data_IF_807710664822
#
_entry.id   IF_807710664822
#
_cell.length_a   1.000
_cell.length_b   1.000
_cell.length_c   1.000
_cell.angle_alpha   90.00
_cell.angle_beta   90.00
_cell.angle_gamma   90.00
#
_symmetry.space_group_name_H-M   'P 1'
#
loop_
_entity.id
_entity.type
_entity.pdbx_description
1 polymer ?
#
# COMPACT_ATOMS: atom_id res chain seq x y z
N UNK A 1 -18.79 6.91 4.31
CA UNK A 1 -17.93 8.50 4.57
C UNK A 1 -16.44 7.86 4.71
N UNK A 2 -15.89 7.85 3.66
CA UNK A 2 -14.44 7.63 4.12
C UNK A 2 -13.74 8.90 5.06
N UNK A 3 -14.05 9.63 5.17
CA UNK A 3 -13.18 10.63 6.18
C UNK A 3 -13.56 10.52 7.46
N UNK A 4 -14.77 9.86 8.28
CA UNK A 4 -15.23 9.41 9.31
C UNK A 4 -13.65 8.65 9.92
N UNK A 5 -13.58 7.58 8.79
CA UNK A 5 -12.28 6.37 8.87
C UNK A 5 -10.96 6.92 9.42
N UNK A 6 -11.31 8.74 9.26
CA UNK A 6 -9.99 9.32 9.86
C UNK A 6 -9.52 10.30 10.90
N UNK A 7 -11.24 10.25 11.66
CA UNK A 7 -11.64 11.20 12.88
C UNK A 7 -11.32 10.06 13.84
N UNK A 8 -11.95 8.81 13.47
CA UNK A 8 -12.15 7.60 14.70
C UNK A 8 -10.43 7.43 14.75
N UNK A 9 -9.28 7.56 13.78
CA UNK A 9 -8.05 7.38 14.01
C UNK A 9 -7.42 8.25 14.87
N UNK A 10 -8.03 9.36 15.04
CA UNK A 10 -7.47 10.10 15.76
C UNK A 10 -7.93 10.12 17.71
N UNK A 11 -8.90 9.20 17.93
CA UNK A 11 -9.59 8.91 18.31
C UNK A 11 -9.10 7.38 19.24
N UNK A 12 -8.60 6.53 18.69
CA UNK A 12 -8.39 5.12 18.43
C UNK A 12 -7.28 4.77 19.88
N UNK A 13 -7.68 4.40 20.84
CA UNK A 13 -6.81 3.81 22.07
C UNK A 13 -6.18 2.63 22.01
N UNK A 14 -7.06 2.06 21.36
CA UNK A 14 -6.37 0.20 20.93
C UNK A 14 -4.87 0.58 19.91
N UNK A 15 -3.68 -0.21 20.78
CA UNK A 15 -2.75 -0.61 19.86
C UNK A 15 -3.41 -1.16 18.52
N UNK A 16 -3.04 -0.61 17.49
CA UNK A 16 -2.81 -1.22 16.12
C UNK A 16 -1.88 -2.32 15.98
N UNK A 17 -2.63 -3.24 15.28
CA UNK A 17 -2.38 -4.58 14.93
C UNK A 17 -2.26 -4.59 13.35
N UNK A 18 -1.79 -5.24 12.71
CA UNK A 18 -1.46 -5.13 11.23
C UNK A 18 -3.04 -5.09 10.03
N UNK A 19 -3.75 -5.80 10.33
CA UNK A 19 -4.93 -5.57 10.23
C UNK A 19 -5.37 -4.17 10.19
N UNK A 20 -5.22 -3.51 11.48
CA UNK A 20 -5.77 -1.97 11.92
C UNK A 20 -4.92 -0.60 10.94
N UNK A 21 -3.91 -1.14 10.46
CA UNK A 21 -3.05 -0.19 9.69
C UNK A 21 -3.02 -0.40 8.55
N UNK A 22 -3.21 -1.34 7.88
CA UNK A 22 -3.19 -1.80 6.42
C UNK A 22 -4.86 -1.94 6.39
N UNK A 23 -6.10 -1.57 7.12
CA UNK A 23 -7.10 -0.34 6.73
C UNK A 23 -6.99 0.80 6.56
N UNK A 24 -5.93 1.45 7.76
CA UNK A 24 -6.10 3.18 8.16
C UNK A 24 -5.52 3.54 6.44
N UNK A 25 -4.30 2.97 6.58
CA UNK A 25 -3.68 2.80 4.77
C UNK A 25 -4.57 3.07 3.38
N UNK A 26 -5.33 1.63 3.69
CA UNK A 26 -6.86 1.92 2.36
C UNK A 26 -7.52 2.93 2.76
N UNK A 27 -7.93 2.97 3.71
CA UNK A 27 -8.49 4.24 4.15
C UNK A 27 -7.94 5.32 3.66
N UNK A 28 -6.94 5.75 3.56
CA UNK A 28 -6.01 6.89 3.55
C UNK A 28 -6.24 7.02 1.78
N UNK A 29 -5.70 5.90 1.17
CA UNK A 29 -5.78 5.69 -0.33
C UNK A 29 -6.77 6.01 -1.08
N UNK A 30 -8.55 5.63 -0.06
CA UNK A 30 -9.20 6.02 -0.90
C UNK A 30 -9.84 7.47 -0.87
N UNK A 31 -9.89 7.81 0.13
CA UNK A 31 -10.04 9.39 0.91
C UNK A 31 -9.30 9.86 -0.71
N UNK A 32 -7.97 9.67 -0.23
CA UNK A 32 -7.10 10.26 -1.70
C UNK A 32 -7.08 11.85 -1.69
N UNK A 33 -7.18 12.83 -0.79
CA UNK A 33 -6.82 13.98 -0.45
C UNK A 33 -5.27 14.22 0.55
N UNK A 34 -5.25 15.63 1.05
CA UNK A 34 -3.85 15.48 1.15
C UNK A 34 -4.08 15.54 3.08
N UNK A 35 -4.45 15.35 3.67
CA UNK A 35 -5.34 15.19 4.79
C UNK A 35 -4.67 13.80 4.80
N UNK A 36 -5.36 12.95 4.11
CA UNK A 36 -5.28 11.54 4.43
C UNK A 36 -3.59 11.27 3.81
N UNK A 37 -3.10 11.90 2.85
CA UNK A 37 -1.89 12.32 2.80
C UNK A 37 -0.86 12.31 3.83
N UNK A 38 -1.14 12.85 4.48
CA UNK A 38 -0.13 13.35 5.91
C UNK A 38 -0.46 12.66 6.93
N UNK A 39 -1.69 11.98 6.97
CA UNK A 39 -1.82 10.73 7.96
C UNK A 39 -1.28 9.66 7.73
N UNK A 40 -1.39 9.21 6.11
CA UNK A 40 -0.59 7.97 6.18
C UNK A 40 0.47 8.08 6.30
N UNK A 41 1.03 9.15 5.39
CA UNK A 41 2.64 8.91 5.86
C UNK A 41 3.20 9.12 7.30
N UNK A 42 2.54 9.99 8.38
CA UNK A 42 2.69 9.74 9.71
C UNK A 42 2.63 8.22 10.14
N UNK A 43 1.85 7.31 10.00
CA UNK A 43 0.97 6.30 10.19
C UNK A 43 2.97 5.36 9.60
N UNK A 44 3.12 5.75 8.55
CA UNK A 44 4.27 4.81 8.11
C UNK A 44 5.67 5.03 8.61
N UNK A 45 5.94 6.24 9.21
CA UNK A 45 7.05 6.17 10.23
C UNK A 45 6.89 5.85 11.45
N UNK A 46 5.72 5.79 12.01
CA UNK A 46 5.51 4.91 13.29
C UNK A 46 4.78 3.28 13.90
N UNK A 47 4.80 3.09 12.51
CA UNK A 47 5.04 1.57 12.18
C UNK A 47 5.71 0.83 13.34
N UNK A 48 5.00 0.14 14.07
CA UNK A 48 5.44 -0.88 14.96
C UNK A 48 6.41 -1.79 14.49
N UNK A 49 7.82 -1.77 15.37
CA UNK A 49 8.96 -2.72 14.64
C UNK A 49 8.22 -4.19 14.50
N UNK A 50 7.82 -4.67 14.86
CA UNK A 50 6.62 -5.60 14.45
C UNK A 50 6.55 -5.83 13.35
N UNK A 51 5.75 -4.78 12.65
CA UNK A 51 5.33 -4.70 11.65
C UNK A 51 5.87 -4.10 10.44
N UNK A 52 7.49 -3.48 10.07
CA UNK A 52 8.16 -3.12 9.50
C UNK A 52 8.54 -4.02 8.46
N UNK A 53 8.23 -5.47 8.30
CA UNK A 53 8.38 -6.18 6.99
C UNK A 53 7.51 -6.83 6.94
N UNK A 54 6.17 -6.36 7.84
CA UNK A 54 4.83 -7.48 7.60
C UNK A 54 4.08 -7.29 5.94
N UNK A 55 3.94 -8.12 5.10
CA UNK A 55 2.96 -7.98 4.12
C UNK A 55 2.65 -7.51 4.03
N UNK A 56 0.95 -7.83 4.39
CA UNK A 56 -0.24 -7.04 4.84
C UNK A 56 -0.38 -5.41 4.68
N UNK A 57 0.73 -5.31 5.88
CA UNK A 57 0.44 -3.66 6.15
C UNK A 57 1.71 -3.11 5.21
N UNK A 58 2.77 -3.40 4.84
CA UNK A 58 3.42 -2.92 3.57
C UNK A 58 3.07 -2.36 2.31
N UNK A 59 1.95 -3.79 2.03
CA UNK A 59 1.60 -3.87 0.43
C UNK A 59 0.40 -2.96 0.80
N UNK A 60 -0.27 -2.51 1.23
CA UNK A 60 -1.40 -1.43 2.04
C UNK A 60 -1.07 0.32 1.75
N UNK A 61 0.25 0.20 3.06
CA UNK A 61 1.51 1.61 2.54
C UNK A 61 1.65 1.45 0.91
N UNK A 62 2.43 0.85 0.55
CA UNK A 62 2.53 0.90 -0.83
C UNK A 62 1.53 1.25 -1.91
N UNK A 63 0.38 0.42 -1.54
CA UNK A 63 -1.12 0.91 -2.24
C UNK A 63 -1.37 2.40 -2.11
N UNK A 64 -1.41 3.00 -0.38
CA UNK A 64 -1.86 4.00 -0.37
C UNK A 64 -0.91 5.42 -1.17
N UNK A 65 0.36 4.87 -1.15
CA UNK A 65 1.42 5.87 -1.81
C UNK A 65 1.16 6.10 -3.70
N UNK A 66 1.40 4.88 -3.76
CA UNK A 66 1.00 4.54 -5.66
C UNK A 66 -0.88 5.72 -5.75
N UNK A 67 -1.40 5.75 -4.76
CA UNK A 67 -2.56 5.99 -5.33
C UNK A 67 -2.39 8.19 -5.05
N UNK A 68 -1.48 8.41 -4.46
CA UNK A 68 -0.60 9.92 -3.99
C UNK A 68 0.12 10.08 -5.14
N UNK A 69 0.35 9.33 -6.21
CA UNK A 69 1.66 9.45 -7.22
C UNK A 69 2.98 9.30 -6.57
N UNK A 70 3.32 8.61 -5.23
CA UNK A 70 4.61 8.42 -4.92
C UNK A 70 5.00 7.04 -4.67
N UNK A 71 5.04 6.78 -6.51
CA UNK A 71 5.22 5.10 -7.02
C UNK A 71 7.07 4.86 -6.35
N UNK A 72 7.81 6.09 -6.25
CA UNK A 72 9.22 5.40 -5.82
C UNK A 72 9.19 5.21 -4.07
N UNK A 73 8.49 6.22 -3.51
CA UNK A 73 8.63 5.75 -2.29
C UNK A 73 7.61 3.84 -1.99
N UNK A 74 6.90 3.57 -3.03
CA UNK A 74 5.96 3.02 -2.73
C UNK A 74 6.82 1.57 -2.87
N UNK A 75 7.53 2.06 -4.29
CA UNK A 75 9.08 0.94 -4.56
C UNK A 75 9.49 0.80 -3.24
N UNK A 76 10.20 1.85 -2.50
CA UNK A 76 11.20 1.30 -1.35
C UNK A 76 10.69 0.74 -0.29
N UNK A 77 8.96 1.17 -0.28
CA UNK A 77 8.46 0.44 0.85
C UNK A 77 8.12 -1.24 0.34
N UNK A 78 7.92 -1.76 -0.30
CA UNK A 78 7.27 -3.04 -1.36
C UNK A 78 8.64 -4.13 -1.11
N UNK A 79 10.73 -3.06 -1.33
CA UNK A 79 11.50 -3.92 -1.03
C UNK A 79 11.29 -4.18 0.53
N UNK A 80 10.99 -3.94 1.15
CA UNK A 80 11.34 -3.91 2.91
C UNK A 80 9.63 -5.71 2.83
N UNK A 81 9.00 -5.64 2.25
CA UNK A 81 8.24 -6.98 2.34
C UNK A 81 8.35 -8.17 2.00
N UNK A 82 8.58 -8.76 3.51
CA UNK A 82 8.91 -10.22 3.49
C UNK A 82 8.70 -11.27 2.49
N UNK A 83 7.28 -11.34 2.07
CA UNK A 83 6.81 -12.26 1.03
C UNK A 83 5.81 -11.30 0.33
N UNK A 84 6.49 -11.04 -0.94
CA UNK A 84 5.55 -10.48 -1.57
C UNK A 84 5.00 -11.79 -2.94
N UNK A 85 3.58 -11.54 -2.93
CA UNK A 85 2.94 -12.43 -3.39
C UNK A 85 2.10 -11.69 -4.55
N UNK A 86 0.97 -12.47 -5.02
CA UNK A 86 -0.24 -11.86 -5.88
C UNK A 86 -0.31 -10.51 -6.02
N UNK A 87 -1.08 -9.86 -4.71
CA UNK A 87 -1.42 -9.05 -4.08
C UNK A 87 -0.48 -7.92 -4.06
N UNK A 88 0.93 -7.66 -3.36
CA UNK A 88 1.76 -6.56 -3.44
C UNK A 88 2.29 -6.52 -5.32
N UNK A 89 2.61 -7.35 -6.01
CA UNK A 89 2.54 -7.23 -7.61
C UNK A 89 1.20 -6.58 -8.07
N UNK A 90 0.16 -7.08 -7.65
CA UNK A 90 -0.85 -6.42 -8.15
C UNK A 90 -1.10 -5.01 -8.01
N UNK A 91 -1.28 -4.74 -7.11
CA UNK A 91 -0.88 -3.26 -6.25
C UNK A 91 0.07 -2.27 -7.19
N UNK A 92 1.74 -2.97 -7.47
CA UNK A 92 2.15 -2.38 -8.30
C UNK A 92 1.91 -1.97 -9.67
N UNK A 93 1.32 -2.77 -10.20
CA UNK A 93 0.59 -3.05 -11.27
C UNK A 93 -0.38 -1.86 -11.60
N UNK A 94 -1.32 -2.08 -10.69
CA UNK A 94 -2.02 -0.93 -10.67
C UNK A 94 -1.52 0.31 -10.58
N UNK A 95 -0.69 0.74 -9.23
CA UNK A 95 -0.28 1.62 -9.22
C UNK A 95 0.70 2.84 -10.91
N UNK A 96 1.37 1.36 -11.08
CA UNK A 96 2.25 2.02 -12.55
C UNK A 96 1.08 2.26 -13.33
N UNK A 97 0.15 1.52 -13.66
CA UNK A 97 -0.83 1.96 -14.36
C UNK A 97 -1.77 3.36 -14.77
N UNK A 98 -2.16 3.66 -12.69
CA UNK A 98 -2.76 4.71 -12.80
C UNK A 98 -1.57 6.20 -12.83
N UNK A 99 -0.47 6.05 -12.46
CA UNK A 99 0.84 6.96 -12.80
C UNK A 99 1.67 6.93 -13.95
N UNK A 100 0.98 6.49 -15.07
CA UNK A 100 1.22 6.82 -16.28
C UNK A 100 2.70 5.92 -16.70
N UNK A 101 3.15 4.99 -15.60
CA UNK A 101 4.46 4.51 -15.29
C UNK A 101 4.66 2.74 -16.47
N UNK A 102 3.70 2.99 -17.89
CA UNK A 102 3.82 1.79 -18.60
C UNK A 102 4.77 0.76 -18.79
N UNK A 103 5.93 1.43 -18.81
CA UNK A 103 7.36 -0.07 -18.43
C UNK A 103 7.14 -0.56 -17.36
N UNK A 104 7.13 0.34 -15.99
CA UNK A 104 7.09 -0.74 -14.87
C UNK A 104 5.93 -1.33 -14.60
N UNK A 105 4.81 -1.17 -15.35
CA UNK A 105 3.81 -2.19 -15.33
C UNK A 105 4.48 -3.30 -16.13
N UNK A 106 4.84 -3.50 -17.28
CA UNK A 106 4.77 -4.45 -17.90
C UNK A 106 6.13 -5.59 -17.52
N UNK A 107 7.23 -4.39 -17.07
CA UNK A 107 8.36 -5.47 -16.34
C UNK A 107 8.16 -6.23 -15.08
N UNK A 108 6.79 -5.59 -13.98
CA UNK A 108 6.35 -6.56 -12.73
C UNK A 108 5.32 -7.77 -13.77
N UNK A 109 4.61 -7.12 -14.69
CA UNK A 109 3.66 -8.60 -15.24
C UNK A 109 4.52 -9.81 -15.63
N UNK A 110 5.66 -9.43 -16.48
CA UNK A 110 6.90 -10.47 -16.75
C UNK A 110 7.29 -11.12 -15.66
N UNK A 111 8.06 -10.31 -14.53
CA UNK A 111 8.47 -10.79 -13.23
C UNK A 111 7.05 -11.67 -12.58
N UNK A 112 5.54 -11.28 -12.44
CA UNK A 112 4.37 -12.22 -12.41
C UNK A 112 4.70 -13.40 -13.21
N UNK A 113 4.84 -13.09 -14.15
CA UNK A 113 4.36 -14.68 -15.34
C UNK A 113 5.66 -15.96 -15.02
N UNK A 114 6.68 -15.57 -14.33
CA UNK A 114 8.20 -15.95 -14.21
C UNK A 114 8.04 -16.62 -13.35
N UNK A 115 7.26 -16.09 -11.73
CA UNK A 115 6.91 -16.29 -11.05
C UNK A 115 5.72 -17.45 -11.09
N UNK A 116 5.02 -17.40 -12.07
CA UNK A 116 3.83 -18.69 -12.02
C UNK A 116 2.85 -17.58 -10.83
N UNK A 117 2.58 -16.53 -10.57
CA UNK A 117 1.80 -15.32 -10.24
C UNK A 117 1.01 -14.99 -10.48
N UNK A 118 -0.44 -15.90 -10.88
CA UNK A 118 -1.50 -15.28 -11.50
C UNK A 118 -2.61 -15.46 -10.61
N UNK A 119 -3.39 -14.44 -10.86
CA UNK A 119 -4.66 -13.68 -10.36
C UNK A 119 -5.35 -14.89 -11.55
N UNK A 120 -6.84 -15.49 -11.11
CA UNK A 120 -7.43 -15.64 -12.90
C UNK A 120 -7.44 -14.66 -14.06
N UNK A 121 -7.52 -15.39 -15.01
CA UNK A 121 -7.70 -14.41 -16.13
C UNK A 121 -8.55 -13.44 -16.58
N UNK A 122 -8.07 -12.34 -17.36
CA UNK A 122 -8.59 -11.45 -17.56
C UNK A 122 -10.54 -11.47 -17.71
#
# INVERSE_FOLDING_TARGET
MPEKVLDLLDEMTIEPNNFTLALLFNACARVANDRAMRIGRKLLDEIPNDFRNDTVVLTSAAHMLMKFGEAESAEHVVKLVRNKGIITHGVLMNGYNINDETWKYFKIFEEMRKKKLFPMRP
#
